data_IF_316000238545
#
_entry.id   IF_316000238545
#
_cell.length_a   1.000
_cell.length_b   1.000
_cell.length_c   1.000
_cell.angle_alpha   90.00
_cell.angle_beta   90.00
_cell.angle_gamma   90.00
#
_symmetry.space_group_name_H-M   'P 1'
#
loop_
_entity.id
_entity.type
_entity.pdbx_description
1 polymer ?
#
# COMPACT_ATOMS: atom_id res chain seq x y z
N UNK A 1 64.07 -7.75 66.98
CA UNK A 1 65.08 -6.60 67.61
C UNK A 1 63.64 -5.31 67.05
N UNK A 2 62.86 -5.04 67.63
CA UNK A 2 62.04 -3.72 67.07
C UNK A 2 62.11 -2.41 67.60
N UNK A 3 62.23 -2.00 66.38
CA UNK A 3 62.66 -0.25 66.79
C UNK A 3 61.22 0.46 66.85
N UNK A 4 60.36 0.97 67.69
CA UNK A 4 60.00 2.19 67.78
C UNK A 4 59.93 3.17 67.43
N UNK A 5 59.36 3.66 67.03
CA UNK A 5 59.69 5.66 66.56
C UNK A 5 57.91 6.15 66.30
N UNK A 6 57.71 7.02 67.67
CA UNK A 6 56.40 7.86 67.60
C UNK A 6 56.26 9.12 67.34
N UNK A 7 55.08 9.54 66.88
CA UNK A 7 54.77 11.22 66.46
C UNK A 7 54.62 11.82 65.24
N UNK A 8 53.59 12.80 64.95
CA UNK A 8 52.35 12.60 65.68
C UNK A 8 51.29 13.20 64.68
N UNK A 9 50.21 13.22 65.04
CA UNK A 9 48.65 13.69 64.57
C UNK A 9 48.96 15.01 64.38
N UNK A 10 48.64 15.53 63.62
CA UNK A 10 47.76 17.13 62.84
C UNK A 10 46.62 17.19 63.19
N UNK A 11 45.90 17.35 64.82
CA UNK A 11 44.38 17.93 64.73
C UNK A 11 43.89 19.38 63.98
N UNK A 12 43.04 19.29 64.42
CA UNK A 12 42.26 19.78 63.52
C UNK A 12 42.30 21.87 63.07
N UNK A 13 42.68 22.32 61.86
CA UNK A 13 42.56 23.95 61.16
C UNK A 13 41.41 23.91 60.54
N UNK A 14 39.86 23.88 61.09
CA UNK A 14 39.12 24.38 60.29
C UNK A 14 39.24 26.06 60.02
N UNK A 15 39.85 25.96 58.51
CA UNK A 15 40.01 27.18 57.98
C UNK A 15 38.44 27.92 57.53
N UNK A 16 37.72 28.28 58.18
CA UNK A 16 36.37 29.15 57.26
C UNK A 16 37.07 30.45 57.09
N UNK A 17 37.14 29.88 55.88
CA UNK A 17 37.61 31.07 54.67
C UNK A 17 36.34 31.82 54.19
N UNK A 18 36.24 33.02 54.67
CA UNK A 18 35.28 33.98 54.42
C UNK A 18 34.59 34.16 53.53
N UNK A 19 33.56 33.65 53.17
CA UNK A 19 32.81 33.30 52.19
C UNK A 19 32.38 34.78 51.27
N UNK A 20 32.73 34.79 49.60
CA UNK A 20 33.09 36.47 48.83
C UNK A 20 31.55 36.45 48.78
N UNK A 21 30.75 37.40 49.05
CA UNK A 21 29.59 37.72 48.45
C UNK A 21 29.08 37.30 47.29
N UNK A 22 27.97 36.44 47.61
CA UNK A 22 27.60 35.79 46.16
C UNK A 22 26.57 36.81 45.62
N UNK A 23 27.15 37.00 44.28
CA UNK A 23 26.23 37.95 43.88
C UNK A 23 24.59 38.20 43.46
N UNK A 24 24.58 39.71 43.48
CA UNK A 24 22.82 39.68 43.38
C UNK A 24 21.92 38.52 43.36
N UNK A 25 22.04 37.78 42.03
CA UNK A 25 21.30 36.34 41.57
C UNK A 25 20.84 35.53 42.36
N UNK A 26 22.21 35.46 42.83
CA UNK A 26 22.16 34.21 44.03
C UNK A 26 21.09 34.51 45.68
N UNK A 27 21.36 35.99 45.35
CA UNK A 27 20.52 36.64 46.83
C UNK A 27 19.11 36.70 46.46
N UNK A 28 18.60 36.85 45.16
CA UNK A 28 16.91 36.90 44.55
C UNK A 28 16.74 35.55 44.97
N UNK A 29 17.41 34.52 44.06
CA UNK A 29 16.85 33.16 43.64
C UNK A 29 16.90 32.42 45.26
N UNK A 30 17.91 32.75 46.10
CA UNK A 30 17.90 32.02 47.53
C UNK A 30 16.16 31.78 47.90
N UNK A 31 15.31 32.90 48.03
CA UNK A 31 13.77 32.51 48.40
C UNK A 31 12.75 31.82 47.43
N UNK A 32 13.36 31.30 46.56
CA UNK A 32 12.23 31.04 45.49
C UNK A 32 12.31 29.04 45.55
N UNK A 33 12.77 28.79 46.46
CA UNK A 33 12.75 27.41 47.06
C UNK A 33 13.21 26.53 46.29
N UNK A 34 14.53 26.78 45.78
CA UNK A 34 14.99 26.26 44.25
C UNK A 34 16.31 25.87 45.49
N UNK A 35 16.63 24.86 45.85
CA UNK A 35 17.92 24.20 46.81
C UNK A 35 19.48 24.83 46.36
N UNK A 36 19.83 25.53 47.03
CA UNK A 36 21.13 26.63 46.65
C UNK A 36 22.15 25.33 46.53
N UNK A 37 22.36 24.17 45.85
CA UNK A 37 22.81 23.38 45.82
C UNK A 37 23.05 23.36 44.17
N UNK A 38 21.55 23.41 43.34
CA UNK A 38 21.33 23.77 42.35
C UNK A 38 21.75 24.88 41.39
N UNK A 39 21.43 26.00 42.61
CA UNK A 39 21.83 27.07 41.61
C UNK A 39 23.14 27.69 41.54
N UNK A 40 24.56 26.59 42.73
CA UNK A 40 25.72 26.75 42.47
C UNK A 40 26.23 25.91 41.72
N UNK A 41 25.60 24.72 40.77
CA UNK A 41 25.63 23.86 39.77
C UNK A 41 26.06 24.63 38.01
N UNK A 42 27.41 24.82 38.28
CA UNK A 42 27.91 25.19 36.69
C UNK A 42 27.22 23.98 35.65
N UNK A 43 26.74 24.06 35.11
CA UNK A 43 26.52 23.16 33.74
C UNK A 43 27.70 23.04 33.24
N UNK A 44 28.58 21.80 33.35
CA UNK A 44 29.60 21.64 32.91
C UNK A 44 29.46 21.04 31.07
N UNK A 45 29.89 21.89 30.06
CA UNK A 45 29.52 21.43 29.00
C UNK A 45 30.21 19.93 28.82
N UNK A 46 29.27 19.13 27.94
CA UNK A 46 29.67 17.76 27.75
C UNK A 46 30.69 17.69 26.66
N UNK A 47 31.22 16.61 26.88
CA UNK A 47 32.66 16.42 25.64
C UNK A 47 32.54 16.72 24.44
N UNK A 48 33.68 17.07 23.57
CA UNK A 48 33.22 17.10 22.48
C UNK A 48 32.54 16.24 20.93
N UNK A 49 33.15 15.17 21.79
CA UNK A 49 32.28 14.09 20.82
C UNK A 49 30.46 13.90 20.67
N UNK A 50 30.69 14.11 22.34
CA UNK A 50 28.98 13.96 22.74
C UNK A 50 28.12 15.63 22.41
N UNK A 51 28.82 16.65 22.25
CA UNK A 51 28.57 17.73 21.91
C UNK A 51 27.91 17.45 20.26
N UNK A 52 29.06 16.95 19.68
CA UNK A 52 29.13 16.16 18.12
C UNK A 52 27.44 15.53 17.96
N UNK A 53 28.11 14.12 18.35
CA UNK A 53 26.88 13.58 18.70
C UNK A 53 25.03 14.15 18.73
N UNK A 54 24.77 14.84 19.82
CA UNK A 54 23.83 15.40 20.18
C UNK A 54 23.51 16.70 19.70
N UNK A 55 24.12 17.61 18.63
CA UNK A 55 24.31 18.04 17.63
C UNK A 55 23.95 17.71 16.11
N UNK A 56 24.35 16.36 15.54
CA UNK A 56 23.78 15.21 14.41
C UNK A 56 22.57 15.10 14.64
N UNK A 57 22.18 14.66 15.94
CA UNK A 57 21.07 13.81 16.34
C UNK A 57 19.73 14.36 16.32
N UNK A 58 20.20 15.75 17.07
CA UNK A 58 18.93 16.94 17.32
C UNK A 58 18.47 17.15 15.85
N UNK A 59 19.84 17.44 14.84
CA UNK A 59 19.42 17.88 13.75
C UNK A 59 18.58 17.23 13.17
N UNK A 60 19.04 16.24 12.77
CA UNK A 60 18.17 14.85 12.31
C UNK A 60 16.90 14.94 12.52
N UNK A 61 16.52 14.77 14.15
CA UNK A 61 15.38 14.16 14.41
C UNK A 61 14.60 16.16 14.41
N UNK A 62 14.99 16.97 14.43
CA UNK A 62 14.25 18.59 14.05
C UNK A 62 13.92 18.26 12.40
N UNK A 63 15.05 17.87 11.13
CA UNK A 63 14.74 18.28 10.33
C UNK A 63 13.17 17.01 9.85
N UNK A 64 13.20 15.98 10.92
CA UNK A 64 12.74 14.86 10.58
C UNK A 64 10.73 15.73 10.84
N UNK A 65 10.86 16.12 11.91
CA UNK A 65 9.82 17.07 12.96
C UNK A 65 9.55 17.59 12.54
N UNK A 66 9.99 18.99 11.41
CA UNK A 66 9.49 19.90 10.57
C UNK A 66 8.95 19.58 9.49
N UNK A 67 9.69 18.15 8.84
CA UNK A 67 9.19 17.81 6.85
C UNK A 67 7.28 17.45 8.14
N UNK A 68 7.16 16.45 9.34
CA UNK A 68 6.04 16.31 9.43
C UNK A 68 5.12 17.27 9.90
N UNK A 69 5.73 18.76 9.87
CA UNK A 69 4.84 19.73 10.45
C UNK A 69 4.40 20.35 9.20
N UNK A 70 5.49 20.90 8.59
CA UNK A 70 5.03 21.40 7.29
C UNK A 70 3.94 20.44 6.57
N UNK A 71 4.06 18.91 6.32
CA UNK A 71 3.18 18.44 6.15
C UNK A 71 1.76 18.38 6.40
N UNK A 72 1.51 18.72 7.27
CA UNK A 72 0.42 18.69 8.35
C UNK A 72 -0.03 20.43 8.04
N UNK A 73 0.64 21.05 8.10
CA UNK A 73 0.56 22.73 7.68
C UNK A 73 -0.08 22.69 6.45
N UNK A 74 0.82 22.19 5.10
CA UNK A 74 -0.03 21.95 4.29
C UNK A 74 -1.26 21.38 3.92
N UNK A 75 -1.32 20.20 4.60
CA UNK A 75 -2.59 19.47 4.14
C UNK A 75 -3.84 20.55 4.96
N UNK A 76 -3.68 21.03 6.39
CA UNK A 76 -5.06 22.17 6.56
C UNK A 76 -5.02 23.19 5.65
N UNK A 77 -4.35 23.66 4.70
CA UNK A 77 -4.34 25.04 4.52
C UNK A 77 -4.90 24.45 3.12
N UNK A 78 -4.87 23.07 2.39
CA UNK A 78 -5.45 22.82 1.47
C UNK A 78 -7.41 22.49 1.91
N UNK A 79 -7.71 21.84 2.81
CA UNK A 79 -8.79 21.86 3.78
C UNK A 79 -9.58 23.24 3.99
N UNK A 80 -8.86 23.84 4.78
CA UNK A 80 -9.41 25.31 5.01
C UNK A 80 -9.81 25.73 3.84
N UNK A 81 -9.34 25.61 2.60
CA UNK A 81 -9.54 26.07 1.39
C UNK A 81 -11.11 25.88 0.46
N UNK A 82 -11.20 24.28 0.61
CA UNK A 82 -12.05 23.28 0.01
C UNK A 82 -13.36 23.40 1.66
N UNK A 83 -13.39 24.05 2.62
CA UNK A 83 -14.48 23.41 3.73
C UNK A 83 -15.66 24.54 3.68
N UNK A 84 -15.80 26.04 2.69
CA UNK A 84 -16.38 26.02 2.40
C UNK A 84 -17.44 25.80 1.30
N UNK A 85 -16.96 24.68 0.62
CA UNK A 85 -18.04 24.08 -0.03
C UNK A 85 -18.95 23.16 0.39
N UNK A 86 -18.21 22.78 1.28
CA UNK A 86 -18.80 21.60 2.43
C UNK A 86 -20.75 22.48 3.02
N UNK A 87 -20.49 23.81 3.17
CA UNK A 87 -21.54 24.99 3.59
C UNK A 87 -22.59 24.95 2.57
N UNK A 88 -22.01 25.20 1.65
CA UNK A 88 -23.38 25.41 -0.02
C UNK A 88 -24.58 24.26 0.66
N UNK A 89 -25.78 25.03 0.61
CA UNK A 89 -27.01 24.32 1.01
C UNK A 89 -27.26 23.83 -0.45
N UNK A 90 -27.50 22.27 -0.42
CA UNK A 90 -28.28 21.38 -1.64
C UNK A 90 -29.67 20.94 -1.82
N UNK A 91 -30.05 21.02 -2.99
CA UNK A 91 -31.10 20.90 -2.61
C UNK A 91 -31.96 19.27 -2.05
N UNK A 92 -33.10 18.91 -1.34
CA UNK A 92 -33.49 18.15 -0.82
C UNK A 92 -34.10 16.53 -1.45
N UNK A 93 -33.76 16.56 -3.03
CA UNK A 93 -33.72 15.68 -3.99
C UNK A 93 -32.68 15.51 -4.08
N UNK A 94 -31.75 16.56 -4.65
CA UNK A 94 -30.89 16.60 -4.89
C UNK A 94 -29.47 15.64 -4.70
N UNK A 95 -28.92 14.19 -5.66
CA UNK A 95 -27.96 13.74 -4.91
C UNK A 95 -26.44 14.22 -4.95
N UNK A 96 -25.74 14.32 -4.05
CA UNK A 96 -24.48 14.61 -3.99
C UNK A 96 -23.84 14.33 -5.01
N UNK A 97 -22.59 15.15 -5.57
CA UNK A 97 -21.74 14.51 -6.86
C UNK A 97 -20.40 13.26 -6.23
N UNK A 98 -20.51 12.26 -6.87
CA UNK A 98 -19.46 11.45 -6.65
C UNK A 98 -18.29 11.66 -7.27
N UNK A 99 -17.21 11.31 -6.64
CA UNK A 99 -15.52 11.02 -7.37
C UNK A 99 -14.94 9.53 -7.34
N UNK A 100 -15.17 9.14 -8.56
CA UNK A 100 -14.39 8.07 -8.82
C UNK A 100 -12.89 8.05 -8.84
N UNK A 101 -12.14 7.36 -7.79
CA UNK A 101 -10.71 7.11 -7.12
C UNK A 101 -10.13 5.78 -7.92
N UNK A 102 -9.65 5.98 -8.46
CA UNK A 102 -8.71 4.98 -9.12
C UNK A 102 -6.77 4.67 -8.95
N UNK A 103 -7.06 3.06 -8.42
CA UNK A 103 -5.56 3.03 -7.51
C UNK A 103 -5.69 1.78 -8.22
N UNK A 104 -3.93 1.42 -8.31
CA UNK A 104 -3.24 -0.10 -9.30
C UNK A 104 -2.02 0.07 -7.67
N UNK A 105 -1.85 -1.45 -7.93
CA UNK A 105 -0.19 -1.62 -7.20
C UNK A 105 0.90 -0.96 -8.25
N UNK A 106 2.03 -0.16 -7.70
CA UNK A 106 3.17 -0.01 -8.25
C UNK A 106 3.59 -1.17 -8.49
N UNK A 107 4.56 -0.40 -9.72
CA UNK A 107 5.37 -1.37 -9.89
C UNK A 107 6.68 -2.12 -9.14
N UNK A 108 6.88 -3.25 -8.71
CA UNK A 108 8.12 -3.11 -8.28
C UNK A 108 8.02 -2.92 -6.49
N UNK A 109 6.95 -3.06 -5.95
CA UNK A 109 6.52 -3.05 -4.69
C UNK A 109 5.34 -4.14 -4.29
N UNK A 110 5.68 -4.78 -3.12
CA UNK A 110 4.74 -5.86 -2.98
C UNK A 110 3.18 -5.53 -2.70
N UNK A 111 3.39 -4.43 -1.85
CA UNK A 111 1.92 -3.78 -1.66
C UNK A 111 1.32 -3.21 -2.40
N UNK A 112 -0.22 -4.12 -2.53
CA UNK A 112 -1.04 -3.23 -4.07
C UNK A 112 -1.47 -2.03 -3.17
N UNK A 113 -1.53 -1.83 -2.05
CA UNK A 113 -2.32 -0.87 -1.47
C UNK A 113 -1.39 0.33 -1.02
N UNK A 114 -0.65 0.56 -1.32
CA UNK A 114 0.36 1.69 -1.50
C UNK A 114 -0.06 3.06 -1.66
N UNK A 115 -0.43 2.94 -3.23
CA UNK A 115 -0.90 3.62 -3.99
C UNK A 115 -2.67 4.30 -3.02
N UNK A 116 -3.18 3.77 -2.62
CA UNK A 116 -4.41 4.14 -1.50
C UNK A 116 -4.15 4.46 -0.24
N UNK A 117 -2.70 3.78 0.52
CA UNK A 117 -2.08 5.01 1.68
C UNK A 117 -1.86 6.12 1.31
N UNK A 118 -1.47 6.54 -0.10
CA UNK A 118 -1.30 7.83 -0.30
C UNK A 118 -2.19 8.99 0.05
N UNK A 119 -3.21 8.15 -0.67
CA UNK A 119 -4.65 8.47 -1.04
C UNK A 119 -5.34 8.75 0.09
N UNK A 120 -5.17 7.80 0.92
CA UNK A 120 -5.81 8.35 2.37
C UNK A 120 -5.13 9.32 3.36
N UNK A 121 -3.76 9.68 3.12
CA UNK A 121 -3.31 9.88 3.99
C UNK A 121 -3.02 12.00 3.34
N UNK A 122 -3.08 12.10 2.31
CA UNK A 122 -3.02 13.51 1.33
C UNK A 122 -4.64 14.10 0.85
N UNK A 123 -5.16 13.25 0.26
CA UNK A 123 -6.37 13.47 -0.61
C UNK A 123 -7.58 13.28 0.14
N UNK A 124 -7.80 12.39 0.69
CA UNK A 124 -9.38 12.04 1.23
C UNK A 124 -9.54 12.95 2.04
N UNK A 125 -8.54 13.47 3.30
CA UNK A 125 -8.99 14.82 4.12
C UNK A 125 -9.52 15.85 3.42
N UNK A 126 -9.15 16.39 1.97
CA UNK A 126 -9.23 17.64 1.08
C UNK A 126 -10.71 16.71 0.70
N UNK A 127 -10.68 15.96 0.48
CA UNK A 127 -12.59 15.55 -0.34
C UNK A 127 -13.92 15.15 1.07
N UNK A 128 -12.77 15.27 1.95
CA UNK A 128 -14.22 14.83 3.50
C UNK A 128 -14.27 16.39 4.24
N UNK A 129 -13.43 17.25 3.97
CA UNK A 129 -13.71 18.77 4.40
C UNK A 129 -14.60 19.45 3.16
N UNK A 130 -14.75 18.51 1.70
CA UNK A 130 -15.26 19.41 1.16
C UNK A 130 -16.92 18.57 1.01
N UNK A 131 -17.05 18.08 2.06
CA UNK A 131 -18.32 16.76 2.03
C UNK A 131 -18.68 15.84 0.80
N UNK A 132 -17.74 15.67 -0.29
CA UNK A 132 -17.94 15.17 -1.43
C UNK A 132 -17.35 13.30 -1.22
N UNK A 133 -18.68 12.80 -2.07
CA UNK A 133 -18.65 11.37 -1.88
C UNK A 133 -17.77 10.88 -2.66
N UNK A 134 -16.96 9.76 -2.58
CA UNK A 134 -16.05 9.02 -3.27
C UNK A 134 -15.94 7.22 -3.67
N UNK A 135 -15.84 7.15 -3.99
CA UNK A 135 -15.80 5.80 -4.91
C UNK A 135 -14.59 5.28 -5.28
N UNK A 136 -13.72 3.92 -4.25
CA UNK A 136 -12.82 3.69 -5.08
C UNK A 136 -12.44 2.19 -5.17
N UNK A 137 -11.91 2.34 -6.89
CA UNK A 137 -11.22 0.71 -7.48
C UNK A 137 -9.63 0.72 -6.92
N UNK A 138 -9.94 -0.48 -7.20
CA UNK A 138 -8.06 -0.16 -6.42
C UNK A 138 -7.97 -1.98 -7.39
N UNK A 139 -7.10 -1.90 -8.11
CA UNK A 139 -6.53 -2.91 -9.09
C UNK A 139 -5.22 -3.98 -8.27
N UNK A 140 -5.18 -4.81 -7.68
CA UNK A 140 -4.47 -5.36 -6.75
C UNK A 140 -3.17 -6.23 -7.56
N UNK A 141 -3.60 -6.54 -8.63
CA UNK A 141 -2.79 -7.16 -9.77
C UNK A 141 -2.38 -6.17 -11.10
N UNK A 142 -1.57 -6.28 -11.42
CA UNK A 142 -1.06 -5.83 -12.97
C UNK A 142 -1.92 -5.81 -14.13
N UNK A 143 -2.65 -4.83 -14.81
CA UNK A 143 -3.25 -4.84 -15.86
C UNK A 143 -5.12 -5.21 -15.20
N UNK A 144 -5.38 -5.43 -13.51
CA UNK A 144 -6.48 -5.69 -13.38
C UNK A 144 -7.12 -4.36 -13.21
N UNK A 145 -6.97 -3.09 -12.91
CA UNK A 145 -7.80 -1.38 -13.23
C UNK A 145 -7.96 -1.46 -14.87
N UNK A 146 -6.70 -1.70 -15.79
CA UNK A 146 -7.17 -1.91 -17.32
C UNK A 146 -8.71 -2.74 -17.66
N UNK A 147 -8.20 -3.81 -16.79
CA UNK A 147 -9.28 -5.01 -17.07
C UNK A 147 -11.03 -4.36 -16.90
N UNK A 148 -10.86 -3.95 -15.73
CA UNK A 148 -11.83 -3.43 -14.86
C UNK A 148 -12.62 -2.62 -15.80
N UNK A 149 -11.82 -1.66 -16.19
CA UNK A 149 -11.95 -0.20 -17.06
C UNK A 149 -12.75 -0.56 -18.06
N UNK A 150 -12.07 -1.26 -18.69
CA UNK A 150 -12.45 -2.11 -20.55
C UNK A 150 -13.65 -2.85 -20.03
N UNK A 151 -13.86 -3.88 -19.24
CA UNK A 151 -15.10 -4.39 -18.64
C UNK A 151 -16.47 -3.52 -18.56
N UNK A 152 -15.64 -2.45 -17.95
CA UNK A 152 -17.24 -1.62 -17.46
C UNK A 152 -17.80 -0.74 -18.72
N UNK A 153 -16.97 -0.34 -19.22
CA UNK A 153 -16.88 0.31 -20.91
C UNK A 153 -17.81 -0.56 -21.92
N UNK A 154 -17.25 -1.63 -22.36
CA UNK A 154 -18.05 -2.85 -22.81
C UNK A 154 -19.55 -3.07 -22.18
N UNK A 155 -19.50 -2.98 -21.24
CA UNK A 155 -20.48 -2.99 -20.55
C UNK A 155 -21.53 -2.18 -20.79
N UNK A 156 -21.13 -0.99 -20.55
CA UNK A 156 -21.99 0.00 -20.71
C UNK A 156 -22.79 -0.19 -22.23
N UNK A 157 -21.43 -0.74 -22.81
CA UNK A 157 -21.75 0.24 -24.70
C UNK A 157 -22.47 -1.64 -25.12
N UNK A 158 -22.25 -2.87 -24.12
CA UNK A 158 -23.60 -3.88 -23.86
C UNK A 158 -25.46 -3.34 -23.99
N UNK A 159 -25.35 -2.80 -23.07
CA UNK A 159 -26.82 -2.33 -22.60
C UNK A 159 -26.97 -1.22 -23.33
N UNK A 160 -26.36 -0.31 -24.12
CA UNK A 160 -26.91 0.66 -24.96
C UNK A 160 -27.16 0.00 -26.31
N UNK A 161 -26.39 -0.86 -26.55
CA UNK A 161 -26.55 -1.56 -27.77
C UNK A 161 -27.78 -2.78 -27.61
N UNK A 162 -28.36 -3.01 -26.11
CA UNK A 162 -29.87 -3.70 -26.02
C UNK A 162 -29.27 -5.24 -25.94
N UNK A 163 -28.13 -5.65 -25.46
CA UNK A 163 -27.43 -7.21 -26.11
C UNK A 163 -27.54 -7.74 -24.21
N UNK A 164 -27.50 -6.72 -23.42
CA UNK A 164 -27.59 -7.09 -21.67
C UNK A 164 -28.53 -6.39 -21.44
N UNK A 165 -29.65 -6.70 -20.33
CA UNK A 165 -30.58 -5.82 -19.54
C UNK A 165 -29.69 -4.83 -18.81
N UNK A 166 -30.16 -3.42 -18.43
CA UNK A 166 -30.53 -2.87 -17.81
C UNK A 166 -30.07 -3.52 -16.28
N UNK A 167 -28.96 -2.94 -15.53
CA UNK A 167 -29.27 -3.19 -13.77
C UNK A 167 -30.30 -3.14 -13.06
N UNK A 168 -31.39 -3.60 -13.01
CA UNK A 168 -32.76 -3.77 -12.25
C UNK A 168 -31.62 -2.98 -10.29
N UNK A 169 -31.68 -2.27 -10.18
CA UNK A 169 -31.66 -1.69 -8.98
C UNK A 169 -32.81 -2.09 -8.08
N UNK A 170 -32.32 -3.47 -7.23
CA UNK A 170 -33.56 -3.59 -6.65
C UNK A 170 -33.52 -3.08 -5.23
N UNK A 171 -32.62 -1.60 -4.68
CA UNK A 171 -33.41 -0.42 -4.14
C UNK A 171 -33.83 0.18 -4.97
N UNK A 172 -35.26 0.46 -4.21
CA UNK A 172 -36.44 1.76 -4.76
C UNK A 172 -35.45 3.05 -4.38
N UNK A 173 -35.06 3.61 -5.42
CA UNK A 173 -34.57 5.14 -5.19
C UNK A 173 -35.56 5.77 -5.05
N UNK A 174 -35.32 6.62 -4.33
CA UNK A 174 -36.75 7.40 -4.34
C UNK A 174 -37.12 8.58 -5.53
N UNK A 175 -35.55 8.98 -6.71
CA UNK A 175 -35.60 9.19 -7.63
C UNK A 175 -35.14 8.73 -8.92
N UNK A 176 -36.04 8.15 -10.11
CA UNK A 176 -35.88 8.21 -10.92
C UNK A 176 -35.10 9.06 -11.42
N UNK A 177 -33.57 9.45 -12.06
CA UNK A 177 -32.85 10.27 -12.78
C UNK A 177 -33.20 9.27 -13.88
N UNK A 178 -33.26 10.30 -15.09
CA UNK A 178 -33.06 9.65 -16.81
C UNK A 178 -31.34 9.90 -16.78
N UNK A 179 -31.11 8.33 -17.89
CA UNK A 179 -29.98 7.68 -18.33
C UNK A 179 -28.91 9.13 -18.63
N UNK A 180 -29.39 9.83 -19.08
CA UNK A 180 -28.41 11.60 -19.49
C UNK A 180 -28.41 11.71 -18.27
N UNK A 181 -29.05 12.14 -17.33
CA UNK A 181 -28.84 13.19 -16.18
C UNK A 181 -27.99 12.32 -15.75
N UNK A 182 -27.85 11.30 -14.87
CA UNK A 182 -26.70 10.09 -14.57
C UNK A 182 -25.65 10.46 -15.38
N UNK A 183 -25.55 10.26 -16.38
CA UNK A 183 -24.25 10.14 -17.16
C UNK A 183 -23.98 11.76 -16.95
N UNK A 184 -24.78 12.81 -17.27
CA UNK A 184 -24.39 14.65 -16.89
C UNK A 184 -23.35 14.34 -15.23
N UNK A 185 -24.28 13.88 -14.34
CA UNK A 185 -24.03 14.28 -13.19
C UNK A 185 -22.73 12.91 -13.12
N UNK A 186 -22.18 12.07 -13.15
CA UNK A 186 -21.28 10.81 -13.55
C UNK A 186 -20.12 11.78 -14.18
N UNK A 187 -19.88 12.82 -15.11
CA UNK A 187 -19.13 13.23 -15.90
C UNK A 187 -18.75 14.62 -14.80
N UNK A 188 -19.95 15.02 -14.10
CA UNK A 188 -19.51 16.48 -12.98
C UNK A 188 -18.59 15.70 -12.17
N UNK A 189 -18.70 14.59 -11.69
CA UNK A 189 -18.12 13.95 -10.25
C UNK A 189 -16.36 13.57 -10.67
N UNK A 190 -15.89 13.68 -12.06
CA UNK A 190 -14.80 13.89 -12.04
C UNK A 190 -14.33 12.35 -11.67
N UNK A 191 -13.00 11.82 -12.01
CA UNK A 191 -11.78 10.81 -11.87
C UNK A 191 -10.75 11.56 -11.15
N UNK A 192 -10.05 10.98 -10.18
CA UNK A 192 -8.79 10.98 -9.91
C UNK A 192 -7.95 9.46 -9.51
N UNK A 193 -6.99 10.05 -10.52
CA UNK A 193 -5.86 8.64 -11.09
C UNK A 193 -4.73 8.88 -9.61
N UNK A 194 -4.45 7.54 -8.95
CA UNK A 194 -3.25 7.85 -8.22
C UNK A 194 -2.22 7.56 -8.59
N UNK A 195 -0.77 8.06 -9.22
CA UNK A 195 0.23 7.57 -9.51
C UNK A 195 0.36 7.27 -10.75
N UNK A 196 1.34 7.15 -11.67
CA UNK A 196 2.28 6.68 -12.56
C UNK A 196 1.39 5.56 -13.64
N UNK A 197 1.41 4.24 -12.56
CA UNK A 197 1.18 2.92 -13.08
C UNK A 197 -0.28 3.00 -13.62
N UNK A 198 -1.36 4.02 -12.66
CA UNK A 198 -2.34 3.70 -12.57
C UNK A 198 -3.16 4.28 -14.13
N UNK A 199 -2.81 5.33 -14.16
CA UNK A 199 -2.71 6.29 -15.00
C UNK A 199 -2.20 5.80 -16.55
N UNK A 200 -1.11 4.68 -16.47
CA UNK A 200 -1.41 3.85 -17.86
C UNK A 200 -2.32 2.79 -17.96
N UNK A 201 -2.32 1.75 -16.85
CA UNK A 201 -3.84 1.04 -16.66
C UNK A 201 -5.10 1.65 -17.15
N UNK A 202 -5.23 3.30 -16.81
CA UNK A 202 -6.15 3.58 -16.78
C UNK A 202 -6.61 4.23 -18.52
N UNK A 203 -5.25 4.39 -19.33
CA UNK A 203 -5.79 4.60 -20.51
C UNK A 203 -5.40 3.24 -21.04
N UNK A 204 -4.85 2.51 -21.27
CA UNK A 204 -4.88 1.20 -21.91
C UNK A 204 -6.35 0.44 -21.62
N UNK A 205 -7.19 0.57 -20.53
CA UNK A 205 -8.67 0.55 -20.12
C UNK A 205 -9.16 0.61 -21.12
N UNK A 206 -9.18 2.48 -21.09
CA UNK A 206 -10.09 3.19 -22.13
C UNK A 206 -9.99 3.07 -23.62
N UNK A 207 -8.53 2.76 -23.85
CA UNK A 207 -7.78 2.22 -25.45
C UNK A 207 -9.11 0.85 -25.52
N UNK A 208 -8.71 -0.17 -24.87
CA UNK A 208 -9.31 -1.77 -25.05
C UNK A 208 -10.94 -1.61 -24.72
N UNK A 209 -11.62 -1.38 -24.27
CA UNK A 209 -12.42 -0.79 -23.94
C UNK A 209 -13.59 0.05 -25.17
N UNK A 210 -12.86 0.51 -25.60
CA UNK A 210 -13.55 1.78 -27.03
C UNK A 210 -13.35 0.83 -28.45
N UNK A 211 -12.24 0.30 -28.55
CA UNK A 211 -11.44 -0.39 -29.95
C UNK A 211 -12.09 -1.95 -29.93
N UNK A 212 -11.84 -2.87 -28.84
CA UNK A 212 -11.98 -3.99 -28.81
C UNK A 212 -13.65 -4.45 -29.00
N UNK A 213 -14.60 -5.17 -29.34
CA UNK A 213 -15.24 -5.90 -29.52
C UNK A 213 -16.02 -5.60 -28.17
N UNK A 214 -17.39 -5.15 -27.73
CA UNK A 214 -18.13 -5.49 -27.24
C UNK A 214 -18.75 -6.51 -26.44
N UNK A 215 -18.53 -8.07 -27.65
CA UNK A 215 -19.06 -9.07 -26.92
C UNK A 215 -18.53 -9.65 -25.71
N UNK A 216 -19.37 -10.17 -25.17
CA UNK A 216 -18.98 -10.86 -24.07
C UNK A 216 -18.47 -12.00 -24.01
N UNK A 217 -17.04 -11.97 -23.97
CA UNK A 217 -16.24 -13.03 -23.80
C UNK A 217 -15.49 -13.62 -22.20
N UNK A 218 -16.26 -14.67 -21.88
CA UNK A 218 -15.82 -15.19 -20.51
C UNK A 218 -14.00 -15.44 -20.97
N UNK A 219 -13.02 -15.32 -20.13
CA UNK A 219 -11.92 -15.36 -20.51
C UNK A 219 -11.36 -16.41 -19.71
N UNK A 220 -12.16 -16.70 -18.60
CA UNK A 220 -11.90 -18.02 -17.84
C UNK A 220 -12.10 -19.47 -19.00
N UNK A 221 -13.63 -19.17 -19.12
CA UNK A 221 -13.86 -20.18 -20.30
C UNK A 221 -12.62 -20.24 -21.55
N UNK A 222 -12.67 -19.27 -22.11
CA UNK A 222 -11.83 -19.55 -23.30
C UNK A 222 -10.05 -19.44 -23.31
N UNK A 223 -9.91 -18.95 -21.79
CA UNK A 223 -8.67 -20.00 -20.85
C UNK A 223 -8.72 -21.21 -20.91
N UNK A 224 -9.55 -21.75 -20.60
CA UNK A 224 -9.94 -23.10 -20.23
C UNK A 224 -9.56 -24.21 -21.02
N UNK A 225 -10.78 -23.88 -22.78
CA UNK A 225 -10.17 -24.18 -23.82
C UNK A 225 -8.57 -23.95 -23.95
N UNK A 226 -7.91 -23.11 -23.92
CA UNK A 226 -7.42 -23.21 -24.69
C UNK A 226 -5.92 -24.29 -24.07
N UNK A 227 -6.33 -24.05 -22.45
CA UNK A 227 -5.44 -25.28 -21.24
C UNK A 227 -6.26 -26.25 -21.82
N UNK A 228 -6.63 -26.97 -21.99
CA UNK A 228 -7.98 -28.07 -22.37
C UNK A 228 -6.75 -28.98 -23.51
N UNK A 229 -6.29 -28.02 -24.38
CA UNK A 229 -5.80 -28.18 -25.98
C UNK A 229 -4.62 -28.73 -25.70
N UNK A 230 -3.59 -27.96 -24.78
CA UNK A 230 -2.14 -28.01 -24.43
C UNK A 230 -1.60 -29.31 -24.01
N UNK A 231 -2.33 -30.09 -23.97
CA UNK A 231 -2.21 -31.77 -23.14
C UNK A 231 -0.79 -31.78 -22.23
N UNK A 232 -0.26 -30.70 -21.76
CA UNK A 232 0.59 -30.76 -20.78
C UNK A 232 0.60 -31.51 -19.70
N UNK A 233 -1.05 -31.90 -19.19
CA UNK A 233 -1.15 -32.15 -17.91
C UNK A 233 -2.44 -33.09 -17.94
N UNK A 234 -2.12 -33.65 -18.78
CA UNK A 234 -3.11 -35.27 -19.39
C UNK A 234 -2.20 -36.24 -18.52
N UNK A 235 -2.66 -36.83 -17.64
CA UNK A 235 -2.09 -38.20 -17.09
C UNK A 235 -2.27 -39.20 -18.12
N UNK A 236 -0.97 -39.83 -18.62
CA UNK A 236 -0.36 -40.92 -19.11
C UNK A 236 -2.15 -41.86 -19.22
N UNK A 237 -2.81 -42.16 -20.20
CA UNK A 237 -3.32 -43.06 -20.36
C UNK A 237 -2.97 -44.56 -20.08
N UNK A 238 -2.88 -45.27 -18.74
CA UNK A 238 -2.53 -46.40 -18.48
C UNK A 238 -3.49 -46.83 -19.26
N UNK A 239 -3.18 -47.75 -20.10
CA UNK A 239 -3.50 -48.84 -20.93
C UNK A 239 -3.83 -50.03 -20.03
N UNK A 240 -4.87 -50.24 -18.93
CA UNK A 240 -5.42 -51.41 -18.40
C UNK A 240 -5.03 -52.62 -19.57
N UNK A 241 -3.94 -53.37 -19.81
CA UNK A 241 -4.03 -54.78 -20.51
C UNK A 241 -5.00 -55.65 -20.47
N UNK A 242 -6.21 -55.52 -21.47
CA UNK A 242 -7.20 -55.84 -21.16
C UNK A 242 -7.20 -57.12 -20.45
N UNK A 243 -8.06 -57.49 -19.43
CA UNK A 243 -8.16 -58.80 -18.83
C UNK A 243 -9.35 -59.27 -18.89
N UNK A 244 -8.41 -60.42 -19.91
CA UNK A 244 -9.69 -61.50 -20.43
C UNK A 244 -10.31 -62.21 -19.11
N UNK A 245 -11.81 -62.55 -19.05
CA UNK A 245 -12.48 -62.77 -18.12
C UNK A 245 -11.97 -64.12 -18.18
N UNK A 246 -11.43 -65.49 -17.11
CA UNK A 246 -11.90 -66.27 -16.92
C UNK A 246 -11.71 -66.43 -15.25
N UNK A 247 -12.71 -67.09 -14.72
CA UNK A 247 -13.20 -66.49 -14.05
C UNK A 247 -12.57 -67.58 -12.41
N UNK A 248 -12.22 -66.33 -11.09
CA UNK A 248 -11.83 -67.28 -10.05
C UNK A 248 -12.10 -66.65 -8.91
N UNK A 249 -12.59 -66.43 -7.89
CA UNK A 249 -12.70 -65.43 -6.53
C UNK A 249 -11.27 -65.11 -6.16
N UNK A 250 -11.21 -63.54 -6.20
CA UNK A 250 -10.38 -63.49 -5.52
C UNK A 250 -9.85 -63.83 -4.10
N UNK A 251 -9.05 -64.07 -3.63
CA UNK A 251 -9.08 -64.13 -2.11
C UNK A 251 -8.23 -62.85 -1.91
N UNK A 252 -8.53 -61.79 -0.88
CA UNK A 252 -8.05 -60.47 -0.09
C UNK A 252 -6.95 -61.08 0.51
N UNK A 253 -5.85 -60.98 0.03
CA UNK A 253 -4.43 -60.53 0.79
C UNK A 253 -4.18 -59.14 1.15
N UNK A 254 -4.90 -58.77 2.32
CA UNK A 254 -4.53 -57.17 2.76
C UNK A 254 -3.16 -57.46 3.16
N UNK A 255 -2.27 -56.87 1.59
CA UNK A 255 -0.77 -56.27 1.84
C UNK A 255 -0.49 -54.79 1.86
N UNK A 256 -1.27 -54.11 2.40
CA UNK A 256 -0.78 -52.18 2.33
C UNK A 256 0.78 -52.46 2.16
N UNK A 257 1.63 -51.84 1.46
CA UNK A 257 2.83 -51.58 1.64
C UNK A 257 2.93 -50.26 2.22
N UNK A 258 3.98 -50.04 3.05
CA UNK A 258 4.01 -48.68 3.85
C UNK A 258 3.67 -48.04 3.19
N UNK A 259 3.10 -46.91 3.49
CA UNK A 259 3.15 -45.65 2.96
C UNK A 259 4.26 -45.15 3.36
N UNK A 260 5.08 -44.33 2.14
CA UNK A 260 6.06 -43.68 2.19
C UNK A 260 5.33 -42.42 2.52
N UNK A 261 5.34 -42.00 3.09
CA UNK A 261 5.20 -40.51 4.11
C UNK A 261 5.20 -39.91 2.86
N UNK A 262 4.20 -38.91 2.65
CA UNK A 262 4.50 -37.02 1.41
C UNK A 262 4.69 -36.44 2.56
N UNK A 263 6.30 -36.06 2.20
CA UNK A 263 6.61 -35.24 2.70
C UNK A 263 6.79 -33.80 2.03
N UNK A 264 5.90 -32.71 2.12
CA UNK A 264 5.33 -31.70 1.41
C UNK A 264 7.01 -30.52 1.15
N UNK A 265 8.32 -30.98 1.15
CA UNK A 265 9.35 -29.71 1.51
C UNK A 265 10.36 -30.88 1.19
N UNK A 266 10.91 -31.01 -0.09
CA UNK A 266 11.78 -31.27 -1.08
C UNK A 266 11.70 -30.47 -2.40
N UNK A 267 12.07 -29.26 -2.45
CA UNK A 267 12.55 -28.49 -3.67
C UNK A 267 13.48 -28.79 -3.59
N UNK A 268 13.56 -30.06 -5.78
CA UNK A 268 15.11 -30.07 -5.98
C UNK A 268 15.16 -29.23 -7.21
N UNK A 269 16.83 -28.20 -7.43
CA UNK A 269 16.61 -27.73 -8.34
C UNK A 269 16.56 -27.94 -9.84
N UNK A 270 15.48 -27.81 -10.21
CA UNK A 270 15.44 -28.51 -12.05
C UNK A 270 16.50 -27.74 -12.90
N UNK A 271 17.70 -28.62 -13.13
CA UNK A 271 18.78 -27.95 -14.22
C UNK A 271 18.03 -28.07 -15.72
N UNK A 272 18.22 -26.78 -16.00
CA UNK A 272 18.13 -26.26 -16.88
C UNK A 272 18.66 -26.99 -18.57
N UNK A 273 18.20 -27.57 -18.88
CA UNK A 273 18.50 -27.92 -20.21
C UNK A 273 17.95 -26.75 -21.69
N UNK A 274 18.97 -26.01 -22.38
CA UNK A 274 18.71 -25.59 -23.12
C UNK A 274 17.91 -25.73 -24.25
N UNK A 275 16.33 -25.46 -24.59
CA UNK A 275 15.89 -25.65 -25.83
C UNK A 275 16.84 -25.04 -26.98
N UNK A 276 17.04 -25.82 -27.67
CA UNK A 276 17.79 -25.39 -29.30
C UNK A 276 16.08 -24.48 -29.84
N UNK A 277 16.22 -23.50 -30.30
CA UNK A 277 15.14 -22.88 -30.98
C UNK A 277 15.76 -22.47 -32.09
N UNK A 278 15.34 -23.21 -33.45
CA UNK A 278 15.88 -22.91 -35.02
C UNK A 278 14.51 -22.16 -35.01
N UNK A 279 15.06 -20.85 -35.27
CA UNK A 279 14.35 -19.61 -35.83
C UNK A 279 14.45 -19.59 -37.11
N UNK A 280 13.10 -19.66 -37.94
CA UNK A 280 13.31 -19.70 -39.52
C UNK A 280 12.95 -18.15 -39.85
N UNK A 281 14.01 -17.91 -40.93
CA UNK A 281 14.34 -16.71 -41.10
C UNK A 281 13.42 -15.85 -41.89
N UNK A 282 14.19 -14.06 -41.24
CA UNK A 282 12.90 -13.39 -41.82
C UNK A 282 13.31 -13.14 -43.65
N UNK A 283 11.85 -13.31 -43.92
CA UNK A 283 11.64 -12.41 -45.21
C UNK A 283 11.33 -11.04 -45.68
N UNK A 284 12.46 -10.19 -46.21
CA UNK A 284 12.29 -9.00 -46.08
C UNK A 284 10.89 -8.43 -47.02
N UNK A 285 10.56 -7.23 -46.82
CA UNK A 285 9.76 -6.59 -47.56
C UNK A 285 10.55 -5.70 -48.56
N UNK A 286 9.52 -5.67 -49.70
CA UNK A 286 10.05 -4.31 -50.36
C UNK A 286 9.42 -2.78 -50.14
N UNK A 287 10.76 -1.93 -50.34
CA UNK A 287 10.25 -1.00 -50.27
C UNK A 287 9.19 -0.09 -51.57
N UNK A 288 8.25 0.39 -51.17
CA UNK A 288 7.33 1.31 -52.45
C UNK A 288 6.50 2.34 -51.58
#
# INVERSE_FOLDING_TARGET
MSTQGEKPTPSSATSSTAAAPKGGIHAALKYTGIPASWLTKRPKLPSRNWLIFIGVTTSLIGLYAYDRKKCREIRELYVKKVEHLAQEPMGSMELPRKVTVYASKWPGDEDADRSLRYFRKYVKPILVAAAVDYEIHNGRKHGALARLISEKIKKERRIEAGLEPAPISIVPTPINLSKEEAALKALAGGSIIVGRMTFKEYMEGLRRGWTESPEYVDREDALAHALENDGRFDEPEILEPASDLDGEPIPTKSRLAPSQGFTPYKLTPTSSSPSNTNSPSSSSIPLL
#
